data_IF_335622442312
#
_entry.id   IF_335622442312
#
_cell.length_a   1.000
_cell.length_b   1.000
_cell.length_c   1.000
_cell.angle_alpha   90.00
_cell.angle_beta   90.00
_cell.angle_gamma   90.00
#
_symmetry.space_group_name_H-M   'P 1'
#
loop_
_entity.id
_entity.type
_entity.pdbx_description
1 polymer ?
#
# COMPACT_ATOMS: atom_id res chain seq x y z
N UNK A 1 -2.07 4.21 -9.49
CA UNK A 1 -3.24 3.81 -8.26
C UNK A 1 -2.49 3.25 -7.88
N UNK A 2 -1.32 2.44 -7.18
CA UNK A 2 -1.29 1.77 -6.14
C UNK A 2 -1.14 2.18 -4.96
N UNK A 3 -1.52 3.05 -4.64
CA UNK A 3 -1.29 3.51 -3.12
C UNK A 3 -2.26 2.27 -2.25
N UNK A 4 -2.16 2.22 -1.01
CA UNK A 4 -1.86 1.36 0.17
C UNK A 4 -3.78 1.29 -0.14
N UNK A 5 -3.66 -0.28 -0.44
CA UNK A 5 -4.98 -0.93 -0.97
C UNK A 5 -6.06 -0.85 0.47
N UNK A 6 -7.06 -1.15 0.46
CA UNK A 6 -7.94 -0.87 2.04
C UNK A 6 -7.86 -2.35 2.65
N UNK A 7 -6.63 -3.31 2.07
CA UNK A 7 -6.56 -4.43 3.04
C UNK A 7 -5.18 -3.93 3.62
N UNK A 8 -4.70 -3.64 2.99
CA UNK A 8 -3.11 -2.77 3.91
C UNK A 8 -3.40 -2.00 5.29
N UNK A 9 -4.75 -1.20 4.45
CA UNK A 9 -5.08 -0.14 5.87
C UNK A 9 -5.59 -0.86 6.74
N UNK A 10 -6.48 -1.86 6.39
CA UNK A 10 -6.87 -2.60 8.01
C UNK A 10 -6.17 -3.60 7.93
N UNK A 11 -4.79 -4.40 7.64
CA UNK A 11 -3.83 -5.49 8.62
C UNK A 11 -3.52 -3.84 9.12
N UNK A 12 -2.68 -2.51 8.57
CA UNK A 12 -2.01 -1.82 9.46
C UNK A 12 -2.84 -1.45 10.90
N UNK A 13 -4.20 -1.16 10.74
CA UNK A 13 -4.86 -0.73 11.38
C UNK A 13 -5.12 -1.92 12.80
N UNK A 14 -5.35 -2.86 12.37
CA UNK A 14 -5.21 -4.37 13.59
C UNK A 14 -3.08 -4.27 13.98
N UNK A 15 -2.15 -4.08 13.43
CA UNK A 15 -0.98 -4.27 13.47
C UNK A 15 -0.70 -3.34 15.06
N UNK A 16 -1.16 -2.07 14.51
CA UNK A 16 -1.23 -0.73 15.61
C UNK A 16 -1.71 -1.01 16.68
N UNK A 17 -2.72 -1.33 16.39
CA UNK A 17 -4.04 -1.49 18.07
C UNK A 17 -3.16 -2.64 18.56
N UNK A 18 -2.68 -3.74 17.81
CA UNK A 18 -2.31 -5.05 18.83
C UNK A 18 -0.51 -4.36 19.56
N UNK A 19 -0.15 -3.30 18.58
CA UNK A 19 1.31 -2.93 18.96
C UNK A 19 1.26 -1.99 20.78
N UNK A 20 0.07 -1.49 20.52
CA UNK A 20 -0.47 -0.25 21.41
C UNK A 20 -0.75 -1.04 22.93
N UNK A 21 -1.56 -2.59 22.12
CA UNK A 21 -1.76 -3.10 24.19
C UNK A 21 -0.66 -3.81 24.43
N UNK A 22 0.43 -3.47 23.46
CA UNK A 22 1.67 -4.50 24.38
C UNK A 22 3.14 -3.61 24.28
N UNK A 23 2.96 -2.31 24.32
CA UNK A 23 3.79 -1.26 23.93
C UNK A 23 4.68 -0.84 23.22
N UNK A 24 4.73 -1.64 22.03
CA UNK A 24 5.60 -1.79 20.69
C UNK A 24 5.25 -0.51 19.88
N UNK A 25 6.45 -0.22 19.75
CA UNK A 25 6.70 1.09 18.37
C UNK A 25 6.68 0.05 16.82
N UNK A 26 5.63 0.85 16.49
CA UNK A 26 6.08 0.28 14.52
C UNK A 26 6.58 1.36 13.47
N UNK A 27 7.67 0.88 12.97
CA UNK A 27 7.84 1.27 11.60
C UNK A 27 7.08 0.90 9.66
N UNK A 28 6.60 0.93 9.19
CA UNK A 28 6.25 0.86 8.22
C UNK A 28 6.81 1.15 7.33
N UNK A 29 7.46 0.56 6.55
CA UNK A 29 8.19 0.47 5.02
C UNK A 29 7.45 0.13 4.02
N UNK A 30 7.40 1.25 3.56
CA UNK A 30 6.29 1.00 2.08
C UNK A 30 7.28 2.07 0.72
N UNK A 31 7.45 0.90 -0.44
CA UNK A 31 7.66 1.61 -1.82
C UNK A 31 6.50 2.45 -2.06
N UNK A 32 6.28 2.63 -3.41
CA UNK A 32 5.43 3.06 -4.13
C UNK A 32 5.51 2.19 -5.74
N UNK A 33 6.44 0.92 -6.14
CA UNK A 33 6.31 0.65 -7.14
C UNK A 33 6.75 1.00 -8.43
N UNK A 34 6.64 0.06 -9.17
CA UNK A 34 7.58 1.29 -10.52
C UNK A 34 6.73 2.30 -11.34
N UNK A 35 7.11 3.50 -11.00
CA UNK A 35 6.89 4.49 -11.66
C UNK A 35 6.95 4.41 -13.22
N UNK A 36 5.91 3.82 -13.83
CA UNK A 36 6.23 4.56 -15.41
C UNK A 36 7.19 3.78 -15.87
N UNK A 37 7.75 2.72 -16.29
CA UNK A 37 8.97 2.13 -15.85
C UNK A 37 9.91 2.77 -16.17
N UNK A 38 10.09 3.50 -15.46
CA UNK A 38 11.92 4.31 -15.29
C UNK A 38 12.71 3.29 -14.30
N UNK A 39 13.34 2.67 -14.76
CA UNK A 39 14.24 1.88 -13.96
C UNK A 39 15.33 2.50 -12.85
N UNK A 40 15.76 3.67 -13.14
CA UNK A 40 16.36 4.70 -11.99
C UNK A 40 15.62 4.87 -11.07
N UNK A 41 14.29 5.39 -11.19
CA UNK A 41 13.62 5.75 -10.20
C UNK A 41 13.35 4.23 -9.07
N UNK A 42 13.11 3.22 -10.03
CA UNK A 42 13.65 1.76 -8.88
C UNK A 42 14.57 1.72 -8.80
N UNK A 43 15.56 1.84 -8.58
CA UNK A 43 17.08 1.58 -7.77
C UNK A 43 16.92 2.55 -6.45
N UNK A 44 16.32 3.86 -6.97
CA UNK A 44 16.17 5.03 -5.67
C UNK A 44 15.04 4.60 -4.68
N UNK A 45 13.84 4.05 -4.96
CA UNK A 45 13.00 3.18 -4.28
C UNK A 45 13.52 2.18 -3.66
N UNK A 46 14.53 1.08 -4.24
CA UNK A 46 14.94 0.08 -3.32
C UNK A 46 15.88 0.57 -2.63
N UNK A 47 16.92 1.63 -2.02
CA UNK A 47 16.96 1.90 -1.03
C UNK A 47 16.82 1.71 0.18
N UNK A 48 15.01 2.00 0.19
CA UNK A 48 14.35 1.70 1.15
C UNK A 48 14.53 0.68 2.18
N UNK A 49 14.98 -0.56 1.74
CA UNK A 49 15.14 -1.84 2.47
C UNK A 49 16.85 -1.80 2.73
N UNK A 50 17.21 -0.79 2.33
CA UNK A 50 18.68 -0.74 3.40
C UNK A 50 18.82 -0.16 4.72
N UNK A 51 17.59 0.72 4.93
CA UNK A 51 17.06 1.37 5.89
C UNK A 51 16.65 0.88 7.42
N UNK A 52 15.87 -0.19 7.52
CA UNK A 52 15.81 -1.01 8.55
C UNK A 52 16.83 -1.28 9.14
N UNK A 53 17.20 -1.19 10.61
CA UNK A 53 17.97 -1.93 11.88
C UNK A 53 17.58 -3.25 11.76
N UNK A 54 17.98 -4.06 11.14
CA UNK A 54 17.04 -5.67 10.99
C UNK A 54 17.88 -6.42 12.08
N UNK A 55 18.69 -6.46 12.50
CA UNK A 55 19.54 -6.47 13.78
C UNK A 55 18.62 -6.17 15.08
N UNK A 56 18.19 -5.13 15.20
CA UNK A 56 17.99 -4.50 16.38
C UNK A 56 16.37 -4.24 16.31
N UNK A 57 15.59 -5.30 15.70
CA UNK A 57 14.35 -5.25 15.38
C UNK A 57 13.74 -6.20 16.40
N UNK A 58 12.46 -5.59 17.08
CA UNK A 58 11.81 -7.31 18.29
C UNK A 58 11.05 -7.98 17.54
N UNK A 59 10.95 -7.75 16.02
CA UNK A 59 9.94 -8.78 15.50
C UNK A 59 9.67 -7.67 13.50
N UNK A 60 9.17 -8.90 13.05
CA UNK A 60 8.98 -8.53 11.56
C UNK A 60 7.68 -8.94 10.85
N UNK A 61 6.57 -8.13 10.30
CA UNK A 61 5.88 -8.24 9.94
C UNK A 61 5.61 -7.82 8.37
N UNK A 62 5.38 -9.40 7.23
CA UNK A 62 5.72 -9.43 6.04
C UNK A 62 4.43 -9.33 4.88
N UNK A 63 4.41 -8.31 4.60
CA UNK A 63 3.19 -8.40 3.38
C UNK A 63 3.78 -8.48 2.01
N UNK A 64 4.46 -9.58 1.72
CA UNK A 64 5.40 -9.96 0.26
C UNK A 64 4.47 -10.06 -1.20
N UNK A 65 3.05 -10.59 -0.67
CA UNK A 65 2.04 -10.26 -1.64
C UNK A 65 1.75 -8.67 -2.60
N UNK A 66 1.98 -7.81 -1.36
CA UNK A 66 2.14 -6.13 -1.64
C UNK A 66 3.31 -6.14 -2.81
N UNK A 67 3.92 -6.76 -2.75
CA UNK A 67 5.34 -6.28 -3.72
C UNK A 67 5.64 -7.36 -4.81
N UNK A 68 5.11 -6.13 -6.00
CA UNK A 68 5.23 -6.85 -7.19
C UNK A 68 6.45 -7.32 -7.77
N UNK A 69 7.78 -6.36 -7.36
CA UNK A 69 8.95 -6.96 -8.07
C UNK A 69 9.79 -8.04 -7.21
N UNK A 70 9.97 -9.13 -8.21
CA UNK A 70 11.07 -10.20 -7.56
C UNK A 70 11.81 -9.66 -6.74
N UNK A 71 13.01 -9.07 -7.67
CA UNK A 71 14.10 -8.47 -7.28
C UNK A 71 14.24 -7.90 -5.41
N UNK A 72 13.06 -6.91 -5.77
CA UNK A 72 12.46 -6.31 -4.34
C UNK A 72 12.19 -7.46 -3.02
N UNK A 73 11.84 -8.23 -3.22
CA UNK A 73 10.97 -9.38 -2.18
C UNK A 73 12.25 -9.94 -2.07
N UNK A 74 12.84 -10.69 -3.15
CA UNK A 74 13.99 -11.60 -3.00
C UNK A 74 14.87 -10.41 -1.98
N UNK A 75 15.50 -9.43 -2.17
CA UNK A 75 16.23 -8.57 -1.55
C UNK A 75 15.33 -8.52 0.12
N UNK A 76 14.36 -8.26 0.48
CA UNK A 76 14.41 -8.03 1.44
C UNK A 76 13.84 -9.44 2.45
N UNK A 77 13.94 -10.75 1.67
CA UNK A 77 14.01 -11.88 2.13
C UNK A 77 15.27 -12.29 2.96
N UNK A 78 16.51 -11.89 2.19
CA UNK A 78 17.76 -12.15 2.04
C UNK A 78 17.96 -11.28 3.28
N UNK A 79 17.57 -10.19 3.18
CA UNK A 79 18.29 -9.07 4.56
C UNK A 79 17.57 -9.42 5.54
N UNK A 80 16.62 -10.06 5.38
CA UNK A 80 15.83 -10.37 7.21
C UNK A 80 16.49 -12.05 7.33
N UNK A 81 16.41 -12.60 6.73
CA UNK A 81 17.07 -14.26 6.75
C UNK A 81 18.84 -14.11 7.38
N UNK A 82 19.59 -13.21 6.86
CA UNK A 82 20.83 -12.59 7.26
C UNK A 82 21.13 -12.04 8.70
N UNK A 83 20.18 -11.08 8.68
CA UNK A 83 20.14 -10.13 9.86
C UNK A 83 19.43 -9.82 10.99
N UNK A 84 18.08 -10.60 10.26
CA UNK A 84 16.77 -10.89 11.54
C UNK A 84 17.12 -11.73 12.70
N UNK A 85 16.93 -11.67 13.82
CA UNK A 85 17.28 -12.02 14.91
C UNK A 85 15.93 -12.57 15.78
N UNK A 86 14.94 -12.06 15.31
CA UNK A 86 13.75 -12.14 15.98
C UNK A 86 12.46 -12.62 15.49
N UNK A 87 11.33 -12.84 16.03
CA UNK A 87 10.42 -13.17 15.26
C UNK A 87 9.76 -12.78 13.86
N UNK A 88 10.10 -13.54 12.72
CA UNK A 88 8.93 -13.03 11.15
C UNK A 88 7.82 -14.02 11.30
N UNK A 89 6.95 -13.01 11.25
CA UNK A 89 5.29 -13.08 10.48
C UNK A 89 5.14 -12.77 9.00
N UNK A 90 4.38 -13.48 8.38
CA UNK A 90 4.41 -13.69 6.62
C UNK A 90 2.59 -13.32 7.02
N UNK A 91 2.22 -12.36 5.99
CA UNK A 91 0.94 -12.34 5.97
C UNK A 91 0.47 -12.74 4.53
N UNK A 92 -0.35 -13.84 4.41
CA UNK A 92 -1.15 -14.18 3.22
C UNK A 92 -0.53 -14.94 2.44
N UNK A 93 1.30 -15.32 2.32
CA UNK A 93 2.08 -15.80 1.88
C UNK A 93 2.57 -16.92 2.45
N UNK A 94 2.68 -18.61 2.54
CA UNK A 94 3.76 -19.11 2.95
C UNK A 94 5.34 -18.90 3.10
N UNK A 95 6.22 -18.27 3.63
CA UNK A 95 7.61 -17.94 3.80
C UNK A 95 7.68 -18.81 4.82
N UNK A 96 8.88 -20.19 4.30
CA UNK A 96 9.31 -20.87 4.89
C UNK A 96 10.25 -20.31 6.36
N UNK A 97 10.42 -20.77 7.25
CA UNK A 97 10.75 -20.23 8.22
C UNK A 97 10.37 -18.93 9.37
N UNK A 98 9.70 -18.70 9.05
CA UNK A 98 8.30 -17.79 9.57
C UNK A 98 7.30 -18.07 9.74
N UNK A 99 6.30 -17.70 10.54
CA UNK A 99 4.72 -17.82 11.40
C UNK A 99 4.21 -17.14 9.86
N UNK A 100 3.59 -17.85 9.78
CA UNK A 100 2.12 -17.50 8.33
C UNK A 100 0.97 -17.32 8.95
N UNK A 101 0.27 -16.03 8.74
CA UNK A 101 -1.10 -15.90 8.62
C UNK A 101 -1.68 -15.99 7.40
N UNK A 102 -2.89 -16.89 6.89
CA UNK A 102 -3.18 -17.27 5.73
C UNK A 102 -4.32 -17.44 5.35
N UNK A 103 -5.21 -17.21 4.53
CA UNK A 103 -6.55 -17.32 4.24
C UNK A 103 -6.78 -18.81 4.35
N UNK A 104 -7.66 -19.15 4.38
CA UNK A 104 -8.49 -20.39 4.30
C UNK A 104 -9.23 -20.17 2.96
N UNK A 105 -9.06 -20.30 1.83
CA UNK A 105 -9.48 -19.71 0.64
C UNK A 105 -10.98 -20.34 0.13
N UNK A 106 -10.60 -21.98 0.68
CA UNK A 106 -11.32 -23.13 0.28
C UNK A 106 -12.87 -22.84 0.81
N UNK A 107 -12.93 -22.77 2.14
CA UNK A 107 -14.49 -22.86 2.64
C UNK A 107 -15.43 -21.64 1.58
N UNK A 108 -14.94 -20.49 1.95
CA UNK A 108 -15.65 -19.45 1.83
C UNK A 108 -16.07 -19.27 0.27
N UNK A 109 -14.68 -19.56 -0.61
CA UNK A 109 -15.11 -19.42 -1.67
C UNK A 109 -16.25 -20.70 -2.69
N UNK A 110 -16.29 -22.04 -1.44
CA UNK A 110 -17.11 -22.98 -1.95
C UNK A 110 -18.38 -22.49 -1.42
N UNK A 111 -18.24 -21.71 -0.34
CA UNK A 111 -20.07 -20.97 0.25
C UNK A 111 -19.98 -20.06 -0.57
N UNK A 112 -19.19 -19.14 -1.37
CA UNK A 112 -19.88 -18.60 -2.43
C UNK A 112 -20.58 -19.25 -3.70
N UNK A 113 -20.12 -20.18 -4.32
CA UNK A 113 -20.03 -20.89 -5.35
C UNK A 113 -21.75 -21.69 -4.92
N UNK A 114 -21.70 -21.82 -3.67
CA UNK A 114 -22.63 -22.59 -3.42
C UNK A 114 -23.66 -21.61 -3.15
N UNK A 115 -24.11 -20.50 -2.63
CA UNK A 115 -24.75 -19.83 -2.83
C UNK A 115 -25.22 -19.10 -4.28
N UNK A 116 -25.00 -18.89 -4.98
CA UNK A 116 -25.32 -19.00 -6.20
C UNK A 116 -25.88 -20.19 -6.92
N UNK A 117 -25.51 -20.86 -6.97
CA UNK A 117 -25.65 -22.78 -7.42
C UNK A 117 -26.91 -23.46 -6.36
N UNK A 118 -27.14 -22.53 -4.93
CA UNK A 118 -28.29 -23.74 -4.31
C UNK A 118 -28.91 -22.34 -4.49
N UNK A 119 -29.11 -21.00 -3.81
CA UNK A 119 -30.41 -20.36 -3.22
C UNK A 119 -30.57 -19.24 -4.48
N UNK A 120 -29.80 -19.31 -5.47
CA UNK A 120 -30.17 -18.60 -6.34
C UNK A 120 -30.49 -19.02 -7.57
N UNK A 121 -30.13 -20.76 -7.54
CA UNK A 121 -30.28 -22.28 -9.12
C UNK A 121 -29.09 -21.60 -10.12
N UNK A 122 -28.75 -21.03 -9.92
CA UNK A 122 -27.31 -20.73 -11.15
C UNK A 122 -26.37 -21.82 -11.76
N UNK A 123 -26.60 -22.34 -13.21
CA UNK A 123 -26.01 -23.33 -13.64
C UNK A 123 -24.86 -22.73 -14.71
N UNK A 124 -25.11 -21.29 -15.25
CA UNK A 124 -23.82 -21.07 -16.29
C UNK A 124 -22.92 -19.81 -15.23
N UNK A 125 -22.13 -20.36 -14.51
CA UNK A 125 -21.30 -19.53 -13.89
C UNK A 125 -19.72 -19.42 -14.67
N UNK A 126 -19.28 -18.41 -14.80
CA UNK A 126 -17.87 -18.00 -14.93
C UNK A 126 -16.91 -17.23 -13.55
N UNK A 127 -15.81 -17.55 -13.64
CA UNK A 127 -14.73 -17.45 -13.10
C UNK A 127 -13.56 -16.55 -13.78
N UNK A 128 -13.75 -15.28 -13.22
CA UNK A 128 -12.43 -14.45 -13.18
C UNK A 128 -11.33 -14.63 -11.78
N UNK A 129 -10.47 -15.01 -12.53
CA UNK A 129 -8.98 -15.93 -11.24
C UNK A 129 -7.91 -14.53 -10.90
N UNK A 130 -7.14 -14.26 -10.47
CA UNK A 130 -5.50 -13.88 -10.37
C UNK A 130 -4.69 -14.01 -11.25
N UNK A 131 -3.43 -13.43 -11.12
CA UNK A 131 -2.12 -13.78 -11.78
C UNK A 131 -2.13 -15.77 -11.73
N UNK A 132 -1.63 -16.30 -13.16
CA UNK A 132 -1.55 -17.83 -12.76
C UNK A 132 -0.79 -18.10 -11.68
N UNK A 133 0.39 -17.14 -11.55
CA UNK A 133 1.86 -17.46 -10.42
C UNK A 133 1.15 -17.07 -9.04
N UNK A 134 0.11 -16.66 -8.88
CA UNK A 134 0.00 -16.55 -7.35
C UNK A 134 -0.84 -17.39 -6.56
N UNK A 135 -0.96 -17.52 -5.18
CA UNK A 135 -0.82 -18.74 -4.54
C UNK A 135 -2.74 -18.36 -4.46
N UNK A 136 -3.47 -17.96 -3.60
CA UNK A 136 -4.40 -17.16 -3.88
C UNK A 136 -5.51 -17.10 -4.99
N UNK A 137 -4.81 -17.04 -6.47
CA UNK A 137 -5.78 -17.38 -7.51
C UNK A 137 -5.46 -18.61 -7.92
N UNK A 138 -4.80 -19.17 -7.61
CA UNK A 138 -5.33 -21.19 -7.77
C UNK A 138 -5.87 -21.31 -6.91
N UNK A 139 -5.51 -21.30 -5.72
CA UNK A 139 -6.37 -21.99 -4.25
C UNK A 139 -8.13 -21.59 -4.48
N UNK A 140 -8.30 -20.58 -5.32
CA UNK A 140 -9.81 -20.02 -5.61
C UNK A 140 -10.26 -21.02 -6.95
N UNK A 141 -9.60 -20.68 -7.76
CA UNK A 141 -9.62 -21.51 -9.40
C UNK A 141 -10.13 -22.81 -9.01
N UNK A 142 -8.61 -23.47 -8.08
CA UNK A 142 -8.95 -25.12 -8.34
C UNK A 142 -10.55 -24.85 -6.61
N UNK A 143 -11.64 -24.46 -6.21
CA UNK A 143 -12.27 -24.33 -5.53
C UNK A 143 -13.33 -24.11 -6.60
N UNK A 144 -13.39 -23.23 -7.25
CA UNK A 144 -14.38 -22.87 -8.04
C UNK A 144 -14.38 -24.50 -9.37
N UNK A 145 -13.15 -24.95 -9.74
CA UNK A 145 -13.22 -26.08 -10.51
C UNK A 145 -14.21 -27.08 -10.05
N UNK A 146 -13.81 -27.53 -8.52
CA UNK A 146 -14.06 -28.56 -7.79
C UNK A 146 -15.35 -28.88 -7.42
N UNK A 147 -15.60 -27.60 -7.15
CA UNK A 147 -17.06 -27.00 -7.09
C UNK A 147 -18.30 -27.08 -8.57
N UNK A 148 -17.59 -27.16 -9.30
CA UNK A 148 -18.57 -27.42 -10.70
C UNK A 148 -18.41 -28.96 -10.99
N UNK A 149 -17.78 -29.43 -11.12
CA UNK A 149 -17.50 -30.65 -10.89
C UNK A 149 -18.71 -31.53 -9.79
N UNK A 150 -18.67 -31.03 -8.48
CA UNK A 150 -19.28 -31.47 -7.70
C UNK A 150 -20.99 -31.22 -7.94
N UNK A 151 -21.21 -30.34 -8.57
CA UNK A 151 -22.91 -30.02 -8.94
C UNK A 151 -22.95 -30.38 -10.37
N UNK A 152 -21.82 -31.11 -10.91
CA UNK A 152 -22.04 -31.89 -12.53
C UNK A 152 -22.43 -30.54 -13.57
N UNK A 153 -21.69 -29.71 -13.20
CA UNK A 153 -21.74 -28.26 -14.50
C UNK A 153 -20.77 -27.96 -14.65
N UNK A 154 -20.73 -28.58 -16.10
CA UNK A 154 -19.92 -28.13 -17.14
C UNK A 154 -19.24 -26.77 -17.16
N UNK A 155 -17.85 -26.59 -17.46
CA UNK A 155 -17.18 -25.64 -17.62
C UNK A 155 -15.88 -25.62 -18.34
N UNK A 156 -15.70 -24.69 -19.24
CA UNK A 156 -14.39 -24.84 -20.26
C UNK A 156 -13.89 -24.02 -20.53
N UNK A 157 -12.88 -23.34 -21.04
CA UNK A 157 -11.82 -22.32 -20.94
C UNK A 157 -12.21 -21.29 -21.15
N UNK A 158 -13.29 -20.85 -21.84
CA UNK A 158 -14.32 -19.33 -21.93
C UNK A 158 -14.85 -19.38 -20.58
N UNK A 159 -15.39 -19.76 -19.93
CA UNK A 159 -15.80 -20.13 -18.37
C UNK A 159 -14.39 -19.13 -17.50
N UNK A 160 -13.01 -18.89 -17.47
CA UNK A 160 -12.45 -18.68 -16.93
C UNK A 160 -11.03 -17.86 -17.34
N UNK A 161 -11.10 -16.42 -16.77
CA UNK A 161 -10.18 -15.60 -17.10
C UNK A 161 -9.39 -15.11 -16.01
N UNK A 162 -7.78 -15.29 -16.60
CA UNK A 162 -7.05 -14.39 -15.79
C UNK A 162 -6.48 -13.23 -15.67
N UNK A 163 -7.29 -12.75 -14.60
CA UNK A 163 -6.82 -11.08 -14.26
C UNK A 163 -5.74 -11.03 -13.68
N UNK A 164 -5.62 -9.94 -12.76
CA UNK A 164 -4.64 -9.46 -12.44
C UNK A 164 -4.70 -8.80 -11.04
N UNK A 165 -5.79 -8.93 -10.38
CA UNK A 165 -6.43 -8.53 -9.22
C UNK A 165 -6.63 -7.12 -9.21
N UNK A 166 -6.34 -6.14 -9.92
CA UNK A 166 -6.66 -5.00 -10.21
C UNK A 166 -7.72 -4.47 -11.47
N UNK A 167 -8.22 -3.55 -11.36
CA UNK A 167 -9.56 -3.08 -12.18
C UNK A 167 -9.47 -3.15 -13.74
N UNK A 168 -8.49 -2.71 -14.13
CA UNK A 168 -7.93 -2.57 -15.92
C UNK A 168 -8.65 -3.58 -16.56
N UNK A 169 -8.60 -5.14 -16.36
CA UNK A 169 -9.14 -6.02 -16.91
C UNK A 169 -10.52 -6.51 -17.42
N UNK A 170 -11.62 -5.39 -16.53
CA UNK A 170 -12.58 -5.56 -16.29
C UNK A 170 -13.43 -5.70 -18.05
N UNK A 171 -12.98 -5.07 -18.69
CA UNK A 171 -13.49 -4.89 -20.49
C UNK A 171 -13.05 -6.15 -20.65
N UNK A 172 -12.08 -6.65 -21.04
CA UNK A 172 -10.68 -7.72 -21.68
C UNK A 172 -12.16 -9.13 -21.28
N UNK A 173 -12.36 -9.14 -19.58
CA UNK A 173 -13.10 -10.13 -19.38
C UNK A 173 -14.26 -10.00 -19.62
N UNK A 174 -15.02 -9.22 -19.99
CA UNK A 174 -16.53 -9.06 -20.11
C UNK A 174 -16.50 -9.54 -21.98
N UNK A 175 -15.51 -9.18 -22.63
CA UNK A 175 -15.44 -9.26 -24.04
C UNK A 175 -15.35 -10.74 -23.98
N UNK A 176 -14.75 -11.87 -23.06
CA UNK A 176 -14.19 -12.87 -22.91
C UNK A 176 -15.30 -13.51 -22.73
N UNK A 177 -15.74 -13.69 -21.88
CA UNK A 177 -17.10 -13.97 -21.14
C UNK A 177 -18.42 -14.15 -21.63
N UNK A 178 -18.89 -12.54 -22.96
CA UNK A 178 -20.02 -12.97 -23.65
C UNK A 178 -19.29 -12.77 -24.86
N UNK A 179 -18.34 -13.99 -25.43
CA UNK A 179 -18.31 -13.75 -26.76
C UNK A 179 -19.28 -14.62 -27.85
N UNK A 180 -19.01 -14.03 -28.85
CA UNK A 180 -20.04 -14.29 -29.74
C UNK A 180 -20.20 -15.82 -30.32
N UNK A 181 -21.64 -16.58 -29.64
CA UNK A 181 -21.25 -18.19 -30.14
C UNK A 181 -21.48 -18.80 -28.90
N UNK A 182 -20.72 -17.94 -27.39
CA UNK A 182 -21.02 -18.74 -26.42
C UNK A 182 -22.38 -18.46 -25.32
N UNK A 183 -22.59 -19.22 -24.25
CA UNK A 183 -23.34 -19.22 -23.89
C UNK A 183 -23.31 -17.88 -22.26
N UNK A 184 -24.62 -16.88 -22.70
CA UNK A 184 -23.99 -15.79 -21.44
C UNK A 184 -23.83 -16.50 -20.17
N UNK A 185 -23.24 -16.11 -19.36
CA UNK A 185 -23.50 -16.53 -17.81
C UNK A 185 -24.48 -15.89 -17.60
N UNK A 186 -24.96 -16.65 -15.97
CA UNK A 186 -25.82 -16.49 -15.44
C UNK A 186 -25.32 -15.62 -14.11
N UNK A 187 -24.50 -15.81 -13.64
CA UNK A 187 -23.58 -15.20 -12.66
C UNK A 187 -21.74 -15.08 -13.50
N UNK A 188 -20.94 -14.22 -12.68
CA UNK A 188 -19.74 -14.20 -13.04
C UNK A 188 -19.21 -13.74 -11.18
N UNK A 189 -18.18 -14.70 -11.29
CA UNK A 189 -17.27 -14.59 -9.53
C UNK A 189 -15.97 -14.32 -10.01
N UNK A 190 -15.71 -13.38 -9.02
CA UNK A 190 -14.08 -12.71 -9.65
C UNK A 190 -13.19 -13.05 -8.35
N UNK A 191 -12.34 -13.49 -8.23
CA UNK A 191 -11.30 -13.79 -7.32
C UNK A 191 -11.11 -12.57 -6.39
N UNK A 192 -11.45 -11.28 -6.68
CA UNK A 192 -11.78 -10.15 -5.95
C UNK A 192 -12.14 -9.36 -6.23
N UNK A 193 -12.66 -8.45 -4.94
CA UNK A 193 -13.68 -6.88 -5.61
C UNK A 193 -13.19 -5.75 -6.25
N UNK A 194 -11.98 -5.84 -6.52
CA UNK A 194 -11.43 -4.92 -7.48
C UNK A 194 -11.93 -5.24 -8.98
N UNK A 195 -11.90 -6.68 -9.13
CA UNK A 195 -12.05 -7.15 -10.37
C UNK A 195 -13.83 -7.15 -10.75
N UNK A 196 -14.17 -7.50 -9.19
CA UNK A 196 -15.49 -7.60 -9.33
C UNK A 196 -16.43 -6.07 -9.56
N UNK A 197 -15.62 -5.17 -9.18
CA UNK A 197 -16.20 -3.60 -9.33
C UNK A 197 -15.90 -3.52 -10.85
N UNK A 198 -14.67 -3.67 -10.94
CA UNK A 198 -14.44 -3.68 -12.56
C UNK A 198 -15.31 -4.39 -14.39
N UNK A 199 -15.43 -5.77 -13.63
CA UNK A 199 -16.81 -6.35 -14.15
C UNK A 199 -18.21 -5.92 -14.32
N UNK A 200 -18.35 -5.58 -13.13
CA UNK A 200 -19.63 -4.82 -12.98
C UNK A 200 -20.18 -3.44 -13.63
N UNK A 201 -19.22 -2.88 -13.81
CA UNK A 201 -18.98 -1.95 -13.88
C UNK A 201 -19.00 -1.89 -15.83
N UNK A 202 -18.18 -2.92 -16.51
CA UNK A 202 -18.26 -2.45 -17.38
C UNK A 202 -19.33 -3.23 -17.99
N UNK A 203 -20.12 -4.35 -17.65
CA UNK A 203 -21.72 -5.06 -17.54
C UNK A 203 -22.70 -3.74 -17.63
N UNK A 204 -22.70 -3.07 -17.14
CA UNK A 204 -23.57 -1.98 -16.87
C UNK A 204 -23.46 -1.26 -17.69
N UNK A 205 -22.15 -0.97 -18.35
CA UNK A 205 -22.10 0.13 -19.62
C UNK A 205 -21.99 -0.61 -21.12
N UNK A 206 -22.42 -2.06 -20.80
CA UNK A 206 -22.93 -2.31 -21.63
C UNK A 206 -24.21 -2.88 -22.49
N UNK A 207 -24.79 -2.70 -20.70
CA UNK A 207 -26.60 -2.50 -20.64
C UNK A 207 -27.37 -3.42 -19.85
N UNK A 208 -26.38 -4.49 -19.39
CA UNK A 208 -26.57 -5.44 -18.35
C UNK A 208 -27.40 -5.22 -16.96
N UNK A 209 -27.84 -5.55 -16.57
CA UNK A 209 -28.61 -5.10 -15.34
C UNK A 209 -28.27 -6.41 -14.26
N UNK A 210 -27.75 -5.76 -13.43
CA UNK A 210 -27.23 -6.61 -12.49
C UNK A 210 -28.29 -6.65 -10.83
N UNK A 211 -28.61 -7.89 -10.61
CA UNK A 211 -28.10 -9.09 -10.81
C UNK A 211 -29.18 -9.76 -12.24
N UNK A 212 -30.12 -9.03 -12.67
CA UNK A 212 -31.34 -9.32 -13.09
C UNK A 212 -30.91 -10.30 -14.84
N UNK A 213 -29.64 -9.74 -15.55
CA UNK A 213 -29.19 -10.43 -16.13
C UNK A 213 -28.09 -11.31 -15.95
N UNK A 214 -26.92 -11.00 -15.28
CA UNK A 214 -25.91 -11.40 -14.66
C UNK A 214 -25.52 -10.86 -13.25
N UNK A 215 -25.76 -11.94 -12.20
CA UNK A 215 -24.76 -11.52 -10.81
C UNK A 215 -23.37 -11.72 -11.03
N UNK A 216 -23.09 -10.83 -9.71
CA UNK A 216 -21.52 -10.84 -10.33
C UNK A 216 -21.19 -10.33 -8.56
N UNK A 217 -20.24 -11.59 -8.31
CA UNK A 217 -19.49 -11.40 -6.71
C UNK A 217 -18.07 -11.14 -7.12
N UNK A 218 -17.14 -11.03 -5.59
CA UNK A 218 -15.82 -10.47 -5.32
C UNK A 218 -15.42 -11.72 -4.15
N UNK A 219 -14.14 -10.84 -3.83
CA UNK A 219 -13.45 -11.28 -2.71
C UNK A 219 -12.67 -10.33 -2.06
N UNK A 220 -12.23 -10.55 -0.59
CA UNK A 220 -11.59 -9.61 0.25
C UNK A 220 -12.22 -9.30 1.65
N UNK A 221 -13.45 -8.60 0.93
CA UNK A 221 -14.24 -7.86 1.50
C UNK A 221 -14.28 -5.94 2.07
N UNK A 222 -13.87 -5.63 0.55
CA UNK A 222 -13.72 -3.95 0.41
C UNK A 222 -14.87 -3.43 0.75
N UNK A 223 -14.44 -1.87 1.49
CA UNK A 223 -15.75 -0.95 1.77
C UNK A 223 -16.04 -0.64 0.17
N UNK A 224 -15.24 0.00 -0.41
CA UNK A 224 -15.82 0.02 -2.01
C UNK A 224 -17.08 -0.59 -2.58
N UNK A 225 -17.09 -2.12 -2.29
CA UNK A 225 -18.30 -2.68 -2.46
C UNK A 225 -19.37 -2.80 -2.13
N UNK A 226 -19.46 -1.86 -0.93
CA UNK A 226 -20.74 -1.14 -0.59
C UNK A 226 -21.23 -0.28 -0.88
N UNK A 227 -20.20 0.69 -1.84
CA UNK A 227 -20.96 1.87 -2.29
C UNK A 227 -21.06 1.87 -3.67
N UNK A 228 -20.41 0.73 -4.15
CA UNK A 228 -20.71 0.33 -5.70
C UNK A 228 -22.78 0.17 -5.76
N UNK A 229 -23.08 0.43 -7.22
CA UNK A 229 -24.76 -0.43 -7.12
C UNK A 229 -25.01 -0.97 -8.72
N UNK A 230 -25.68 -2.21 -8.09
CA UNK A 230 -25.84 -2.27 -6.63
C UNK A 230 -24.77 -3.19 -6.23
N UNK A 231 -24.68 -3.08 -4.80
CA UNK A 231 -23.73 -3.42 -3.98
C UNK A 231 -23.51 -4.85 -4.13
N UNK A 232 -21.83 -4.89 -4.26
CA UNK A 232 -21.19 -6.45 -4.45
C UNK A 232 -20.80 -7.27 -3.52
N UNK A 233 -21.74 -8.25 -3.32
CA UNK A 233 -21.83 -9.74 -2.94
C UNK A 233 -20.31 -10.29 -2.78
N UNK A 234 -19.30 -10.32 -1.48
CA UNK A 234 -18.21 -10.66 -1.29
C UNK A 234 -17.61 -11.57 -0.30
N UNK A 235 -16.37 -12.09 -0.20
CA UNK A 235 -16.15 -12.88 0.86
C UNK A 235 -15.23 -11.49 2.16
N UNK A 236 -15.77 -11.58 3.02
CA UNK A 236 -14.89 -10.78 3.88
C UNK A 236 -13.60 -11.80 4.60
N UNK A 237 -12.20 -11.07 4.61
CA UNK A 237 -11.11 -11.74 4.96
C UNK A 237 -11.07 -10.26 5.96
N UNK A 238 -10.41 -11.05 7.20
CA UNK A 238 -10.43 -10.30 8.56
C UNK A 238 -8.78 -9.85 8.74
N UNK A 239 -8.78 -9.17 7.71
CA UNK A 239 -6.74 -8.63 7.84
C UNK A 239 -6.67 -7.75 9.12
N UNK A 240 -7.46 -6.49 9.97
CA UNK A 240 -7.72 -6.13 10.75
C UNK A 240 -6.97 -7.24 12.47
N UNK A 241 -7.65 -8.77 12.19
CA UNK A 241 -7.48 -9.53 12.97
C UNK A 241 -6.14 -9.90 12.98
N UNK A 242 -6.07 -10.18 11.67
CA UNK A 242 -4.41 -10.74 10.83
C UNK A 242 -3.48 -9.82 12.16
N UNK A 243 -3.54 -8.36 11.38
CA UNK A 243 -2.72 -7.63 12.06
C UNK A 243 -2.32 -8.04 13.28
N UNK A 244 -3.82 -7.46 14.34
CA UNK A 244 -3.40 -7.77 15.35
C UNK A 244 -2.64 -9.07 16.03
N UNK A 245 -2.82 -10.07 15.11
CA UNK A 245 -2.59 -11.56 15.25
C UNK A 245 -0.99 -11.83 15.17
N UNK A 246 -0.55 -10.87 14.30
CA UNK A 246 1.03 -10.98 14.03
C UNK A 246 1.82 -10.46 15.05
N UNK A 247 1.09 -9.19 15.65
CA UNK A 247 1.95 -8.33 17.11
C UNK A 247 1.86 -9.80 18.15
N UNK A 248 0.76 -10.61 18.49
CA UNK A 248 0.66 -11.16 19.29
C UNK A 248 1.54 -12.44 19.17
N UNK A 249 2.22 -12.86 17.75
CA UNK A 249 2.88 -14.07 18.06
C UNK A 249 4.37 -13.29 17.98
N UNK A 250 4.75 -12.31 17.78
CA UNK A 250 5.60 -11.89 17.64
C UNK A 250 5.69 -11.29 18.96
N UNK A 251 4.95 -11.15 20.14
CA UNK A 251 5.17 -11.04 21.81
C UNK A 251 5.48 -11.86 22.25
N UNK A 252 4.69 -13.33 21.92
CA UNK A 252 4.93 -14.47 22.32
C UNK A 252 6.23 -15.54 22.01
N UNK A 253 6.62 -15.10 20.63
CA UNK A 253 7.62 -15.57 20.29
C UNK A 253 9.41 -15.19 20.65
N UNK A 254 9.32 -14.11 21.54
CA UNK A 254 10.19 -13.63 21.80
C UNK A 254 11.40 -14.55 22.60
N UNK A 255 10.98 -15.54 23.34
CA UNK A 255 11.77 -16.64 24.25
C UNK A 255 11.91 -17.91 23.27
N UNK A 256 10.96 -18.37 22.46
CA UNK A 256 11.19 -19.15 21.31
C UNK A 256 11.08 -18.70 19.59
N UNK A 257 12.21 -17.82 19.18
CA UNK A 257 11.89 -17.80 17.45
C UNK A 257 12.11 -18.53 16.75
N UNK A 258 12.43 -20.12 16.98
CA UNK A 258 12.75 -20.75 15.83
C UNK A 258 11.25 -21.75 16.00
N UNK A 259 9.97 -22.27 16.52
CA UNK A 259 9.04 -22.22 17.00
C UNK A 259 7.95 -21.65 15.56
N UNK A 260 8.29 -21.95 14.74
CA UNK A 260 6.90 -21.64 13.30
C UNK A 260 5.71 -22.07 13.73
N UNK A 261 4.51 -21.21 13.27
CA UNK A 261 3.14 -21.80 12.94
C UNK A 261 2.44 -21.45 11.79
N UNK A 262 1.84 -21.86 11.56
CA UNK A 262 0.75 -21.44 10.25
C UNK A 262 -0.52 -21.79 10.92
N UNK A 263 -1.30 -19.92 11.00
CA UNK A 263 -2.39 -19.69 11.63
C UNK A 263 -3.37 -19.67 10.39
N UNK A 264 -4.89 -20.31 10.30
CA UNK A 264 -5.37 -20.12 8.58
C UNK A 264 -6.46 -19.17 9.59
N UNK A 265 -6.83 -17.71 8.64
CA UNK A 265 -8.11 -16.80 9.03
C UNK A 265 -9.59 -17.49 8.03
N UNK A 266 -10.28 -17.20 8.25
CA UNK A 266 -12.10 -17.76 7.50
C UNK A 266 -12.02 -16.38 7.09
N UNK A 267 -12.74 -16.56 5.67
CA UNK A 267 -13.16 -15.45 5.63
C UNK A 267 -14.65 -15.35 5.13
N UNK A 268 -15.90 -14.66 5.51
CA UNK A 268 -17.06 -14.84 5.95
C UNK A 268 -18.00 -14.30 4.52
N UNK A 269 -18.89 -14.84 4.13
CA UNK A 269 -19.67 -14.81 3.07
C UNK A 269 -20.76 -13.73 3.30
N UNK A 270 -20.86 -12.66 2.25
CA UNK A 270 -21.46 -11.12 2.61
C UNK A 270 -22.60 -11.12 1.36
N UNK A 271 -23.83 -12.07 1.52
CA UNK A 271 -24.16 -11.95 -0.02
C UNK A 271 -25.02 -10.66 0.39
N UNK A 272 -24.93 -9.59 -1.15
CA UNK A 272 -25.70 -8.73 -1.51
C UNK A 272 -26.61 -8.65 -2.53
N UNK A 273 -26.92 -7.09 -2.75
CA UNK A 273 -28.11 -6.71 -4.32
C UNK A 273 -27.34 -7.34 -5.27
N UNK A 274 -25.68 -7.50 -5.82
CA UNK A 274 -25.21 -8.38 -6.56
C UNK A 274 -25.20 -9.65 -7.52
N UNK A 275 -25.61 -10.10 -6.48
CA UNK A 275 -26.17 -11.70 -6.83
C UNK A 275 -27.63 -12.01 -6.53
N UNK A 276 -28.52 -10.87 -6.13
CA UNK A 276 -29.65 -11.25 -6.16
C UNK A 276 -30.54 -10.97 -4.45
N UNK A 277 -29.22 -10.76 -3.79
CA UNK A 277 -30.01 -11.10 -2.48
C UNK A 277 -30.45 -9.43 -1.62
N UNK A 278 -30.96 -9.40 -0.83
CA UNK A 278 -30.97 -7.86 -0.06
C UNK A 278 -29.90 -7.58 0.98
N UNK A 279 -28.96 -6.32 0.60
CA UNK A 279 -28.71 -5.98 1.93
C UNK A 279 -28.81 -5.32 2.97
N UNK A 280 -28.46 -6.27 4.00
CA UNK A 280 -28.91 -6.17 5.23
C UNK A 280 -28.54 -4.51 5.87
N UNK A 281 -27.55 -4.11 5.62
CA UNK A 281 -26.93 -3.04 6.32
C UNK A 281 -27.42 -1.61 5.36
N UNK A 282 -28.48 -1.37 4.78
CA UNK A 282 -28.96 -0.16 4.59
C UNK A 282 -28.47 1.39 4.87
N UNK A 283 -28.33 1.43 6.16
CA UNK A 283 -27.93 2.38 6.80
C UNK A 283 -26.51 2.71 6.61
N UNK A 284 -25.52 1.88 7.01
CA UNK A 284 -24.69 1.85 6.70
C UNK A 284 -23.54 1.90 5.44
N UNK A 285 -24.49 1.47 3.86
CA UNK A 285 -24.54 1.45 3.15
C UNK A 285 -24.46 3.65 3.02
N UNK A 286 -25.54 3.59 3.14
CA UNK A 286 -26.04 5.85 2.77
C UNK A 286 -24.51 5.96 3.22
N UNK A 287 -24.25 5.90 4.82
CA UNK A 287 -23.49 6.15 5.06
C UNK A 287 -21.77 6.19 4.66
N UNK A 288 -21.48 5.37 4.21
CA UNK A 288 -19.81 5.12 3.23
C UNK A 288 -20.64 5.76 1.83
N UNK A 289 -21.88 5.65 1.16
CA UNK A 289 -21.85 6.78 -0.13
C UNK A 289 -21.17 8.10 0.21
N UNK A 290 -22.37 8.61 1.34
CA UNK A 290 -21.91 9.85 1.50
C UNK A 290 -20.62 10.45 1.90
N UNK A 291 -19.57 9.55 2.72
CA UNK A 291 -17.81 9.77 2.75
C UNK A 291 -17.19 9.53 1.66
N UNK A 292 -18.16 8.70 0.84
CA UNK A 292 -16.79 8.59 -0.47
C UNK A 292 -17.13 10.07 -1.25
N UNK A 293 -18.62 10.37 -1.54
CA UNK A 293 -19.12 11.65 -2.27
C UNK A 293 -18.04 12.70 -1.57
N UNK A 294 -18.02 12.77 -0.16
CA UNK A 294 -16.94 13.99 -0.25
C UNK A 294 -15.55 13.92 0.00
N UNK A 295 -15.41 12.42 0.40
CA UNK A 295 -14.01 11.96 -0.10
C UNK A 295 -13.56 12.62 -1.52
N UNK A 296 -14.18 12.15 -2.89
CA UNK A 296 -14.02 12.48 -4.22
C UNK A 296 -14.07 14.13 -3.65
N UNK A 297 -14.65 15.15 -3.57
CA UNK A 297 -14.89 16.25 -3.84
C UNK A 297 -13.93 16.56 -3.21
N UNK A 298 -13.26 16.34 -1.68
CA UNK A 298 -12.26 16.86 -0.96
C UNK A 298 -10.76 16.21 -1.93
N UNK A 299 -10.51 15.33 -2.54
CA UNK A 299 -9.57 14.61 -3.21
C UNK A 299 -9.29 15.32 -4.18
N UNK A 300 -10.23 15.51 -5.20
CA UNK A 300 -10.42 16.88 -6.21
C UNK A 300 -9.37 18.13 -6.36
N UNK A 301 -9.68 18.94 -4.89
CA UNK A 301 -9.18 20.03 -4.29
C UNK A 301 -7.82 19.68 -3.50
N UNK A 302 -7.50 18.53 -3.26
CA UNK A 302 -5.97 18.10 -2.79
C UNK A 302 -5.21 17.96 -4.18
N UNK A 303 -5.60 17.57 -4.71
CA UNK A 303 -4.52 17.15 -5.69
C UNK A 303 -4.42 18.56 -6.97
N UNK A 304 -5.00 19.91 -6.30
CA UNK A 304 -4.48 21.09 -6.76
C UNK A 304 -3.98 21.69 -6.05
N UNK A 305 -4.10 21.39 -4.84
CA UNK A 305 -3.41 21.91 -3.93
C UNK A 305 -1.63 21.28 -4.24
N UNK A 306 -1.75 19.72 -4.41
CA UNK A 306 -0.34 19.36 -4.74
C UNK A 306 0.34 20.29 -6.02
N UNK A 307 -0.36 20.22 -7.18
CA UNK A 307 -0.34 21.28 -8.48
C UNK A 307 0.67 22.67 -7.54
N UNK A 308 0.13 23.11 -7.35
CA UNK A 308 0.66 24.23 -6.34
C UNK A 308 1.51 24.59 -4.99
N UNK A 309 1.42 23.06 -4.82
CA UNK A 309 3.06 22.86 -4.01
C UNK A 309 4.09 23.06 -4.95
N UNK A 310 4.16 21.65 -6.22
CA UNK A 310 5.09 21.60 -6.63
C UNK A 310 5.60 23.47 -7.50
N UNK A 311 4.32 24.19 -7.53
CA UNK A 311 5.06 25.48 -8.56
C UNK A 311 6.12 26.34 -7.01
N UNK A 312 5.38 26.06 -6.26
CA UNK A 312 5.71 27.33 -5.17
C UNK A 312 6.91 26.56 -4.36
N UNK A 313 7.35 24.83 -4.35
CA UNK A 313 8.40 24.10 -3.77
C UNK A 313 9.90 24.96 -4.81
N UNK A 314 9.51 24.65 -6.21
CA UNK A 314 10.08 24.93 -7.16
C UNK A 314 10.87 26.54 -7.18
N UNK A 315 10.33 27.39 -6.31
CA UNK A 315 11.15 28.65 -6.06
C UNK A 315 12.21 28.82 -4.22
N UNK A 316 12.33 27.68 -3.97
CA UNK A 316 13.41 27.09 -3.01
C UNK A 316 14.43 26.78 -3.18
N UNK A 317 15.64 27.53 -2.68
CA UNK A 317 17.59 27.51 -3.29
C UNK A 317 17.41 26.59 -1.82
N UNK A 318 17.06 26.72 -0.64
CA UNK A 318 18.01 26.15 0.87
C UNK A 318 16.73 25.37 1.40
N UNK A 319 17.01 24.17 2.21
CA UNK A 319 16.21 23.66 2.71
C UNK A 319 15.47 24.19 3.61
N UNK A 320 15.86 25.72 4.18
CA UNK A 320 14.89 26.40 5.15
C UNK A 320 14.06 26.77 4.85
N UNK A 321 14.00 27.36 3.35
CA UNK A 321 13.01 27.74 2.80
C UNK A 321 12.33 26.27 2.33
N UNK A 322 12.64 25.43 2.35
CA UNK A 322 11.48 24.39 2.36
C UNK A 322 10.79 23.77 3.44
N UNK A 323 11.40 23.66 4.85
CA UNK A 323 10.36 23.25 6.16
C UNK A 323 9.35 24.47 6.27
N UNK A 324 9.92 25.99 5.97
CA UNK A 324 8.73 26.83 6.04
C UNK A 324 7.81 26.79 4.88
N UNK A 325 7.65 25.99 3.90
CA UNK A 325 6.77 26.07 3.16
C UNK A 325 6.13 24.62 2.96
N UNK A 326 6.62 23.61 3.19
CA UNK A 326 6.03 22.06 4.06
C UNK A 326 5.33 22.62 5.16
N UNK A 327 5.82 22.98 6.46
CA UNK A 327 4.41 23.45 7.02
C UNK A 327 3.12 23.67 6.36
N UNK A 328 3.12 24.37 5.14
CA UNK A 328 1.89 24.98 4.76
C UNK A 328 1.05 23.53 3.85
N UNK A 329 1.91 22.91 3.10
CA UNK A 329 0.93 22.22 2.47
C UNK A 329 1.00 20.84 3.16
N UNK A 330 1.35 20.16 4.47
CA UNK A 330 1.32 18.88 4.83
C UNK A 330 -0.11 18.41 5.22
N UNK A 331 -0.60 19.91 5.61
CA UNK A 331 -2.07 19.66 6.55
C UNK A 331 -3.02 18.81 4.66
N UNK A 332 -2.59 18.79 3.62
CA UNK A 332 -3.07 18.04 2.90
C UNK A 332 -3.23 16.54 2.72
N UNK A 333 -2.08 16.24 3.17
CA UNK A 333 -2.05 14.86 3.71
C UNK A 333 -3.39 14.25 4.79
N UNK A 334 -3.89 13.64 4.38
CA UNK A 334 -4.97 13.63 5.06
C UNK A 334 -5.02 12.43 6.22
N UNK A 335 -5.21 12.83 7.95
CA UNK A 335 -5.04 12.46 9.18
C UNK A 335 -3.15 12.56 9.31
N UNK A 336 -2.50 13.36 8.95
CA UNK A 336 -1.55 13.96 9.11
C UNK A 336 -1.57 13.98 10.83
N UNK A 337 -0.70 13.93 11.68
CA UNK A 337 0.21 14.06 13.22
C UNK A 337 1.32 14.63 12.56
N UNK A 338 2.32 13.96 12.53
CA UNK A 338 3.44 14.16 12.89
C UNK A 338 4.65 13.99 11.38
N UNK A 339 5.77 14.82 11.59
CA UNK A 339 6.15 14.06 10.32
C UNK A 339 7.81 14.73 10.41
N UNK A 340 8.73 14.00 10.51
CA UNK A 340 10.38 14.70 9.87
C UNK A 340 11.06 13.95 8.63
N UNK A 341 11.89 14.79 7.98
CA UNK A 341 12.69 14.97 6.78
C UNK A 341 13.97 14.64 7.59
N UNK A 342 14.73 12.94 7.61
CA UNK A 342 15.94 12.92 7.74
C UNK A 342 17.00 13.07 6.57
N UNK A 343 18.20 13.60 6.23
CA UNK A 343 18.70 13.39 5.73
C UNK A 343 20.60 12.95 5.67
N UNK A 344 20.99 12.41 4.49
CA UNK A 344 22.17 11.69 4.73
C UNK A 344 23.10 12.90 5.27
N UNK A 345 24.00 12.73 5.85
CA UNK A 345 25.15 13.46 6.35
C UNK A 345 26.05 14.37 5.33
N UNK A 346 26.09 15.20 5.31
CA UNK A 346 26.90 16.00 3.77
C UNK A 346 26.27 15.18 2.62
N UNK A 347 24.62 15.32 2.48
CA UNK A 347 23.87 15.42 0.92
C UNK A 347 24.26 16.32 0.03
N UNK A 348 24.40 17.55 0.48
CA UNK A 348 24.64 18.45 -0.54
C UNK A 348 25.68 18.20 -0.84
N UNK A 349 27.04 17.90 -0.48
CA UNK A 349 28.59 18.12 -0.99
C UNK A 349 28.89 16.68 -1.72
N UNK A 350 27.90 15.33 -1.68
CA UNK A 350 28.61 14.01 -2.28
C UNK A 350 27.83 14.24 -3.77
N UNK A 351 28.83 13.83 -4.53
CA UNK A 351 28.53 13.48 -5.85
C UNK A 351 27.43 12.25 -6.41
N UNK A 352 27.53 10.97 -5.59
CA UNK A 352 27.13 9.97 -5.23
C UNK A 352 26.53 9.29 -4.01
N UNK A 353 25.13 9.19 -3.98
CA UNK A 353 24.66 8.23 -2.67
C UNK A 353 24.09 7.00 -3.09
N UNK A 354 24.65 5.75 -3.35
CA UNK A 354 24.15 4.78 -3.23
C UNK A 354 23.34 4.07 -2.29
N UNK A 355 22.85 4.97 -0.92
CA UNK A 355 22.36 4.36 0.25
C UNK A 355 22.71 5.16 1.35
N UNK A 356 22.03 4.94 2.62
CA UNK A 356 21.90 5.94 3.46
C UNK A 356 23.37 6.05 4.05
N UNK A 357 23.72 7.17 4.72
CA UNK A 357 24.48 7.66 5.81
C UNK A 357 24.82 6.42 6.80
N UNK A 358 25.55 6.17 7.99
CA UNK A 358 25.19 6.20 8.96
C UNK A 358 24.70 6.88 10.30
N UNK A 359 25.26 8.68 9.92
CA UNK A 359 25.07 9.48 10.24
C UNK A 359 23.87 10.03 9.49
N UNK A 360 22.63 10.90 10.32
CA UNK A 360 21.28 11.56 9.77
C UNK A 360 21.33 13.14 10.26
N UNK A 361 21.21 13.85 9.48
CA UNK A 361 20.74 15.13 10.00
C UNK A 361 19.25 15.38 9.66
N UNK A 362 18.09 15.74 10.77
CA UNK A 362 16.68 16.13 10.44
C UNK A 362 16.46 17.66 10.49
N UNK A 363 16.81 18.47 9.26
CA UNK A 363 16.65 19.83 8.68
C UNK A 363 15.35 20.42 9.08
N UNK A 364 14.20 19.24 9.08
CA UNK A 364 12.91 20.03 8.71
C UNK A 364 12.22 18.77 9.76
N UNK A 365 11.20 19.38 10.84
CA UNK A 365 10.30 18.24 11.69
C UNK A 365 8.93 19.28 11.88
N UNK A 366 8.20 18.58 11.74
CA UNK A 366 6.64 18.93 12.44
C UNK A 366 6.32 17.88 13.14
N UNK A 367 5.90 18.64 14.67
CA UNK A 367 5.41 18.14 15.73
C UNK A 367 4.21 18.14 16.29
N UNK A 368 3.06 17.19 16.67
CA UNK A 368 1.86 17.85 17.22
C UNK A 368 1.48 19.03 16.47
N UNK A 369 1.65 18.52 15.28
CA UNK A 369 1.14 20.05 13.90
C UNK A 369 1.70 21.25 14.09
N UNK A 370 2.74 21.09 14.44
CA UNK A 370 3.43 22.79 15.18
C UNK A 370 4.88 22.27 13.76
N UNK A 371 5.47 23.09 13.49
CA UNK A 371 6.63 23.17 12.47
C UNK A 371 7.74 23.46 13.73
N UNK A 372 8.77 22.93 13.79
CA UNK A 372 9.62 23.07 14.87
C UNK A 372 10.83 23.08 13.70
N UNK A 373 11.37 23.34 12.57
CA UNK A 373 12.19 23.46 11.50
C UNK A 373 12.69 24.82 11.91
N UNK A 374 13.95 25.32 11.90
CA UNK A 374 15.23 23.77 11.51
C UNK A 374 15.69 23.22 12.62
N UNK A 375 15.74 21.75 13.12
CA UNK A 375 16.06 21.56 14.00
C UNK A 375 17.86 21.19 14.24
N UNK A 376 18.33 20.94 13.34
CA UNK A 376 19.21 20.45 12.75
C UNK A 376 20.35 19.51 13.83
N UNK A 377 19.13 18.62 14.55
CA UNK A 377 19.34 17.29 15.19
C UNK A 377 20.30 16.30 13.98
N UNK A 378 21.22 15.99 14.90
CA UNK A 378 22.06 14.67 13.95
C UNK A 378 21.56 13.47 15.29
N UNK A 379 21.69 11.81 14.59
CA UNK A 379 21.31 11.35 14.99
C UNK A 379 21.76 9.28 14.80
N UNK A 380 21.99 8.22 14.77
CA UNK A 380 22.08 7.53 14.41
C UNK A 380 21.08 6.79 13.34
N UNK A 381 21.61 6.54 11.59
CA UNK A 381 20.35 5.94 11.11
C UNK A 381 19.84 4.70 12.03
N UNK A 382 20.01 3.76 12.82
CA UNK A 382 19.48 2.90 13.36
C UNK A 382 18.60 3.32 14.40
N UNK A 383 18.36 4.32 14.41
CA UNK A 383 17.52 5.12 15.57
C UNK A 383 16.18 5.55 14.69
N UNK A 384 16.34 5.21 13.66
CA UNK A 384 15.22 5.56 12.39
C UNK A 384 14.07 7.01 12.84
N UNK A 385 13.82 6.90 14.08
CA UNK A 385 13.12 8.47 14.43
C UNK A 385 14.42 9.27 15.40
N UNK A 386 14.25 10.37 15.35
CA UNK A 386 14.75 11.00 16.08
C UNK A 386 14.63 11.12 17.63
N UNK A 387 14.86 11.26 18.38
CA UNK A 387 14.60 11.38 19.46
C UNK A 387 13.74 12.13 20.20
N UNK A 388 13.67 13.89 19.49
CA UNK A 388 12.85 14.68 19.99
C UNK A 388 11.53 14.21 19.67
N UNK A 389 11.22 13.52 18.53
CA UNK A 389 10.06 13.60 17.64
C UNK A 389 9.20 11.82 18.56
N UNK A 390 10.30 10.82 19.08
CA UNK A 390 9.59 10.03 20.20
C UNK A 390 8.97 10.60 21.15
N UNK A 391 7.81 9.51 21.25
CA UNK A 391 6.69 9.33 22.87
C UNK A 391 7.05 8.40 23.77
N UNK A 392 6.26 8.62 24.58
CA UNK A 392 6.54 7.66 26.01
C UNK A 392 4.95 6.34 25.37
N UNK A 393 4.03 7.26 24.69
CA UNK A 393 3.38 5.82 23.95
C UNK A 393 3.57 5.43 23.02
N UNK A 394 3.29 4.59 22.33
CA UNK A 394 3.76 3.48 20.97
C UNK A 394 3.11 4.27 20.24
N UNK A 395 4.07 4.40 19.10
CA UNK A 395 3.35 4.85 17.59
C UNK A 395 3.84 4.45 16.85
N UNK A 396 3.13 4.68 15.46
CA UNK A 396 3.34 4.03 13.97
C UNK A 396 3.68 4.95 12.91
N UNK A 397 4.80 4.65 12.56
CA UNK A 397 5.80 5.82 11.56
C UNK A 397 5.74 5.15 10.14
N UNK A 398 5.53 5.82 8.80
CA UNK A 398 5.74 5.26 7.50
C UNK A 398 7.24 6.36 7.14
N UNK A 399 7.83 4.86 6.86
CA UNK A 399 9.23 5.54 6.29
C UNK A 399 8.91 5.06 4.75
N UNK A 400 9.72 6.58 4.03
CA UNK A 400 9.49 6.14 2.53
C UNK A 400 11.12 7.33 2.09
N UNK A 401 12.22 6.34 1.31
CA UNK A 401 13.27 7.05 0.96
C UNK A 401 12.78 8.04 0.02
N UNK A 402 13.87 9.15 0.42
CA UNK A 402 13.96 10.31 -0.66
C UNK A 402 14.89 10.64 -1.58
N UNK A 403 14.91 10.18 -2.40
CA UNK A 403 15.91 10.06 -3.70
C UNK A 403 15.29 11.05 -4.73
N UNK A 404 16.35 11.20 -5.80
CA UNK A 404 15.54 11.67 -7.45
C UNK A 404 16.65 10.46 -8.04
N UNK A 405 16.28 9.81 -8.90
CA UNK A 405 16.44 8.62 -9.33
C UNK A 405 17.09 7.88 -8.47
N UNK A 406 18.24 7.20 -8.89
CA UNK A 406 19.02 6.08 -8.40
C UNK A 406 19.89 7.22 -6.99
N UNK A 407 19.79 8.38 -6.94
CA UNK A 407 20.68 9.22 -5.72
C UNK A 407 19.60 9.44 -4.80
N UNK A 408 20.04 8.66 -3.85
CA UNK A 408 19.28 8.77 -2.49
C UNK A 408 19.80 9.79 -1.62
N UNK A 409 19.03 10.88 -1.01
CA UNK A 409 19.10 11.42 -0.32
C UNK A 409 19.25 11.80 0.99
N UNK A 410 18.18 10.88 1.46
CA UNK A 410 17.96 10.03 3.13
C UNK A 410 16.96 9.63 2.99
N UNK A 411 15.21 9.82 4.16
CA UNK A 411 14.49 9.85 4.38
C UNK A 411 13.50 10.01 4.75
N UNK A 412 11.84 10.11 4.30
CA UNK A 412 10.90 10.72 5.55
C UNK A 412 10.19 9.92 6.42
N UNK A 413 9.78 10.75 7.84
CA UNK A 413 9.05 9.96 8.44
C UNK A 413 7.57 10.55 8.90
N UNK A 414 6.41 9.72 8.62
CA UNK A 414 5.14 10.46 8.81
C UNK A 414 4.70 9.60 9.52
N UNK A 415 3.70 10.42 10.58
CA UNK A 415 2.73 9.35 11.53
C UNK A 415 1.71 10.18 11.49
N UNK A 416 0.52 9.43 11.06
CA UNK A 416 -0.92 9.64 11.17
C UNK A 416 -1.72 9.29 12.19
N UNK A 417 -2.79 9.80 12.22
CA UNK A 417 -3.57 10.01 13.41
C UNK A 417 -4.38 8.48 13.53
N UNK A 418 -4.81 7.85 12.23
CA UNK A 418 -5.34 6.80 11.97
C UNK A 418 -4.63 6.36 10.85
N UNK A 419 -4.32 5.12 10.76
CA UNK A 419 -3.78 4.20 10.06
C UNK A 419 -4.24 4.18 8.44
N UNK A 420 -5.72 4.34 8.57
CA UNK A 420 -6.90 4.54 7.52
C UNK A 420 -6.02 5.70 5.93
N UNK A 421 -4.93 6.62 6.28
CA UNK A 421 -4.68 7.70 5.86
C UNK A 421 -3.59 7.59 4.56
N UNK A 422 -3.28 6.31 4.66
CA UNK A 422 -1.80 6.28 3.56
C UNK A 422 -1.97 6.33 2.07
N UNK A 423 -1.96 7.72 1.67
CA UNK A 423 -2.87 7.72 0.44
C UNK A 423 -1.72 7.98 -0.71
N UNK A 424 -2.00 8.08 -2.13
CA UNK A 424 -1.59 8.56 -3.36
C UNK A 424 -0.82 9.92 -2.68
N UNK A 425 -1.58 10.29 -1.99
CA UNK A 425 -0.99 11.58 -2.19
C UNK A 425 0.50 11.96 -1.30
N UNK A 426 0.44 11.10 -0.51
CA UNK A 426 2.06 10.59 0.50
C UNK A 426 2.91 10.54 -0.58
N UNK A 427 2.60 9.67 -1.60
CA UNK A 427 3.70 9.01 -3.05
C UNK A 427 4.15 10.83 -4.02
N UNK A 428 2.80 11.36 -4.22
CA UNK A 428 3.17 13.02 -4.84
C UNK A 428 3.70 13.66 -4.16
N UNK A 429 3.83 13.74 -2.48
CA UNK A 429 4.95 14.68 -1.75
C UNK A 429 6.42 13.86 -1.47
N UNK A 430 6.39 12.64 -1.51
CA UNK A 430 7.27 12.21 -1.68
C UNK A 430 7.81 12.07 -2.95
N UNK A 431 7.89 12.60 -4.05
CA UNK A 431 8.14 12.89 -5.18
C UNK A 431 9.02 14.23 -5.70
N UNK A 432 7.64 15.07 -5.46
CA UNK A 432 7.56 16.53 -5.52
C UNK A 432 8.93 16.87 -4.54
N UNK A 433 9.28 16.76 -3.17
CA UNK A 433 10.26 16.75 -2.59
C UNK A 433 11.68 15.78 -3.23
N UNK A 434 11.89 14.74 -3.22
CA UNK A 434 13.01 14.39 -4.00
C UNK A 434 13.56 15.06 -5.01
N UNK A 435 12.30 15.47 -6.39
CA UNK A 435 13.02 16.43 -7.28
C UNK A 435 13.38 17.85 -6.54
N UNK A 436 12.82 18.27 -5.71
CA UNK A 436 13.07 19.54 -4.83
C UNK A 436 14.57 19.51 -4.36
N UNK A 437 15.18 18.32 -3.72
CA UNK A 437 16.05 17.94 -3.23
C UNK A 437 17.39 18.47 -4.35
N UNK A 438 16.98 17.63 -5.15
CA UNK A 438 18.06 17.45 -6.35
C UNK A 438 17.99 19.19 -6.61
N UNK A 439 16.80 20.05 -7.07
CA UNK A 439 17.50 21.34 -7.43
C UNK A 439 17.69 22.09 -6.92
N UNK A 440 17.91 21.77 -5.24
CA UNK A 440 18.60 22.75 -4.44
C UNK A 440 19.95 22.42 -4.44
N UNK A 441 20.82 21.23 -4.57
CA UNK A 441 21.49 20.29 -4.72
C UNK A 441 22.58 20.68 -6.11
N UNK A 442 21.71 21.04 -7.12
CA UNK A 442 22.31 21.60 -8.10
C UNK A 442 22.12 22.78 -8.23
N UNK A 443 21.45 23.57 -7.84
CA UNK A 443 21.57 25.36 -7.78
C UNK A 443 23.01 25.64 -6.58
N UNK A 444 22.98 24.79 -5.64
CA UNK A 444 24.33 24.87 -4.80
C UNK A 444 25.65 25.08 -5.62
N UNK A 445 26.03 23.64 -6.28
CA UNK A 445 26.67 23.50 -7.21
C UNK A 445 27.17 24.54 -8.17
N UNK A 446 26.53 25.57 -8.89
CA UNK A 446 26.70 26.63 -9.31
C UNK A 446 26.88 27.64 -8.90
N UNK A 447 26.16 28.03 -7.80
CA UNK A 447 26.45 29.50 -7.34
C UNK A 447 27.34 29.27 -6.39
N UNK A 448 27.91 28.54 -5.78
CA UNK A 448 29.46 28.46 -4.94
C UNK A 448 30.67 28.93 -5.47
N UNK A 449 31.07 28.36 -6.90
CA UNK A 449 32.24 28.63 -7.88
C UNK A 449 31.75 30.34 -8.25
N UNK A 450 30.58 30.67 -8.51
CA UNK A 450 30.42 31.80 -8.83
C UNK A 450 30.75 33.11 -7.78
N UNK A 451 30.69 32.85 -6.45
CA UNK A 451 31.13 34.10 -5.43
C UNK A 451 32.54 33.86 -5.30
N UNK A 452 33.28 32.57 -5.50
CA UNK A 452 34.73 32.37 -5.51
C UNK A 452 35.23 33.30 -6.28
N UNK A 453 34.98 33.02 -7.95
CA UNK A 453 35.13 33.74 -8.93
C UNK A 453 35.48 35.74 -9.08
N UNK A 454 34.23 35.62 -8.21
CA UNK A 454 34.05 37.23 -8.10
C UNK A 454 34.58 38.40 -6.74
N UNK A 455 35.14 37.34 -5.98
CA UNK A 455 35.94 37.64 -4.85
C UNK A 455 37.61 37.82 -5.63
N UNK A 456 37.70 37.22 -6.35
CA UNK A 456 39.46 37.16 -6.99
C UNK A 456 39.37 38.15 -8.14
N UNK A 457 38.10 38.57 -8.91
CA UNK A 457 37.99 39.83 -9.85
C UNK A 457 38.18 41.07 -8.81
N UNK A 458 37.18 41.06 -7.98
CA UNK A 458 37.44 42.60 -7.18
C UNK A 458 38.98 42.91 -6.51
N UNK A 459 39.66 41.66 -5.95
CA UNK A 459 40.80 41.95 -5.61
C UNK A 459 41.88 42.14 -6.91
N UNK A 460 41.48 41.44 -8.14
CA UNK A 460 42.61 42.07 -8.87
C UNK A 460 42.50 43.33 -9.78
N UNK A 461 41.29 43.96 -9.53
CA UNK A 461 40.71 45.33 -10.01
C UNK A 461 41.48 46.40 -8.91
N UNK A 462 41.81 46.11 -7.91
CA UNK A 462 42.46 47.47 -6.92
C UNK A 462 43.91 46.96 -7.07
N UNK A 463 44.54 46.36 -7.92
CA UNK A 463 46.33 46.58 -7.88
C UNK A 463 46.33 46.99 -9.56
#
# INVERSE_FOLDING_TARGET
ERSASEFQNRLCQGIITGAKEIGYNVAVFSDYGNYGQNHRYFIGDQTLWELPPYEELDGVVLALDTMEEIVSREHVIKNIRERCHCPIVSIRELLVGANNLLVDNSSCMEGLIDHFVKEHGMKKLCFMTGPKDHWDAQERLLCFKRKMDEYGLSYGEHQIFYGDFWKNKGKEACDWFLAEGEPQPEGIICANDYMATAVASELIRRGYRIPQDIAVSGYDGMRSTLSFTPCITTATVPFFEMGRRAVQIIDKKQDCPEKVENVFFDAVLQPRESCGCMASEGQEVMTIRQRMYETENIGQNREMQFHFMSIHMSECHTIDEVGQKIGRYIYNIEGFKDYCMCLCEGWLEKKEFKGFTDKMEMPIAIRNRENISPTRERFDRRELIPKCMSSEEPQMWFLASLHFQDLCFGYEALQFIDAETTGRLYMYWNIIIGNLLQDIMTYQKITIPLDHGNRNMKTAAMR
#
